data_IF_497133258214
#
_entry.id   IF_497133258214
#
_cell.length_a   1.000
_cell.length_b   1.000
_cell.length_c   1.000
_cell.angle_alpha   90.00
_cell.angle_beta   90.00
_cell.angle_gamma   90.00
#
_symmetry.space_group_name_H-M   'P 1'
#
loop_
_entity.id
_entity.type
_entity.pdbx_description
1 polymer ?
#
# COMPACT_ATOMS: atom_id res chain seq x y z
N UNK A 1 -27.11 38.90 -32.39
CA UNK A 1 -27.39 37.71 -31.45
C UNK A 1 -26.04 37.54 -30.78
N UNK A 2 -26.38 37.05 -29.63
CA UNK A 2 -24.74 36.26 -28.75
C UNK A 2 -26.38 35.06 -28.89
N UNK A 3 -25.48 34.16 -28.85
CA UNK A 3 -25.63 32.41 -28.34
C UNK A 3 -25.07 32.41 -26.79
N UNK A 4 -25.99 31.81 -26.21
CA UNK A 4 -25.84 31.68 -24.57
C UNK A 4 -24.62 30.49 -24.34
N UNK A 5 -23.67 30.37 -23.27
CA UNK A 5 -22.97 29.44 -22.79
C UNK A 5 -23.85 28.43 -22.85
N UNK A 6 -23.27 26.69 -22.79
CA UNK A 6 -23.51 25.98 -22.28
C UNK A 6 -23.36 25.81 -21.05
N UNK A 7 -25.01 25.33 -20.01
CA UNK A 7 -24.66 24.96 -18.58
C UNK A 7 -24.22 23.01 -18.92
N UNK A 8 -23.32 22.76 -18.33
CA UNK A 8 -23.21 21.42 -17.80
C UNK A 8 -24.47 20.77 -17.07
N UNK A 9 -24.54 19.46 -18.43
CA UNK A 9 -25.86 18.72 -17.88
C UNK A 9 -25.23 17.87 -16.49
N UNK A 10 -26.19 17.81 -15.72
CA UNK A 10 -26.73 16.69 -14.72
C UNK A 10 -26.27 14.98 -15.12
N UNK A 11 -25.34 15.35 -13.73
CA UNK A 11 -25.41 13.68 -13.18
C UNK A 11 -25.76 12.69 -13.71
N UNK A 12 -25.56 11.82 -14.22
CA UNK A 12 -26.07 10.06 -14.49
C UNK A 12 -26.47 9.78 -13.24
N UNK A 13 -27.79 9.07 -13.24
CA UNK A 13 -28.41 8.41 -12.78
C UNK A 13 -28.22 6.94 -11.97
N UNK A 14 -27.06 6.27 -13.24
CA UNK A 14 -26.55 4.60 -13.09
C UNK A 14 -25.28 4.89 -11.53
N UNK A 15 -25.15 5.74 -11.33
CA UNK A 15 -23.85 5.91 -10.52
C UNK A 15 -24.68 5.76 -9.21
N UNK A 16 -25.67 5.35 -8.53
CA UNK A 16 -26.49 5.13 -6.74
C UNK A 16 -25.71 3.86 -6.39
N UNK A 17 -24.54 4.14 -5.74
CA UNK A 17 -23.94 3.08 -4.89
C UNK A 17 -25.13 2.41 -4.40
N UNK A 18 -25.41 1.28 -4.42
CA UNK A 18 -26.54 0.70 -3.63
C UNK A 18 -25.42 0.40 -2.12
N UNK A 19 -25.82 0.98 -1.12
CA UNK A 19 -25.37 0.83 0.27
C UNK A 19 -26.19 -0.44 1.42
N UNK A 20 -26.77 -1.08 0.07
CA UNK A 20 -27.81 -2.40 1.02
C UNK A 20 -26.86 -3.68 0.59
N UNK A 21 -25.96 -3.46 0.04
CA UNK A 21 -25.10 -4.75 -0.59
C UNK A 21 -23.89 -5.17 0.04
N UNK A 22 -23.42 -4.36 0.96
CA UNK A 22 -22.35 -4.81 2.05
C UNK A 22 -22.63 -5.74 2.85
N UNK A 23 -23.87 -5.69 3.45
CA UNK A 23 -24.12 -7.13 3.84
C UNK A 23 -24.70 -8.23 3.37
N UNK A 24 -24.31 -8.51 1.97
CA UNK A 24 -24.59 -9.68 0.93
C UNK A 24 -23.33 -10.87 0.76
N UNK A 25 -22.63 -10.04 0.78
CA UNK A 25 -21.17 -10.54 0.45
C UNK A 25 -20.76 -12.03 1.34
N UNK A 26 -21.33 -12.73 2.02
CA UNK A 26 -21.23 -14.34 2.35
C UNK A 26 -21.77 -15.41 1.79
N UNK A 27 -22.33 -14.70 0.89
CA UNK A 27 -23.19 -16.40 0.71
C UNK A 27 -22.82 -16.28 -1.04
N UNK A 28 -21.51 -16.99 -1.38
CA UNK A 28 -21.32 -17.87 -2.58
C UNK A 28 -19.99 -18.06 -2.91
N UNK A 29 -19.13 -18.60 -1.91
CA UNK A 29 -18.08 -19.06 -1.98
C UNK A 29 -17.80 -20.10 -2.52
N UNK A 30 -17.72 -20.65 -4.19
CA UNK A 30 -16.92 -21.37 -4.88
C UNK A 30 -15.48 -22.12 -3.88
N UNK A 31 -15.40 -23.11 -3.74
CA UNK A 31 -14.62 -23.40 -2.81
C UNK A 31 -12.86 -23.06 -3.36
N UNK A 32 -12.11 -21.89 -2.42
CA UNK A 32 -10.86 -21.52 -2.92
C UNK A 32 -10.04 -22.61 -1.64
N UNK A 33 -9.28 -23.13 -2.56
CA UNK A 33 -8.38 -24.17 -1.18
C UNK A 33 -7.58 -23.27 -0.07
N UNK A 34 -7.46 -22.06 -0.49
CA UNK A 34 -6.78 -21.16 0.54
C UNK A 34 -7.66 -20.32 1.42
N UNK A 35 -7.42 -20.16 2.59
CA UNK A 35 -8.14 -19.00 3.70
C UNK A 35 -8.08 -17.44 2.80
N UNK A 36 -8.82 -16.64 2.26
CA UNK A 36 -9.12 -15.25 2.41
C UNK A 36 -7.97 -14.67 3.45
N UNK A 37 -7.40 -13.55 2.73
CA UNK A 37 -6.33 -12.28 3.46
C UNK A 37 -8.01 -11.94 4.19
N UNK A 38 -8.47 -11.93 4.95
CA UNK A 38 -9.23 -10.85 5.88
C UNK A 38 -8.55 -9.70 6.89
N UNK A 39 -8.73 -8.59 5.79
CA UNK A 39 -8.42 -7.71 6.47
C UNK A 39 -8.79 -7.32 8.09
N UNK A 40 -8.02 -7.21 9.22
CA UNK A 40 -8.59 -6.83 10.12
C UNK A 40 -9.79 -6.05 10.19
N UNK A 41 -11.07 -5.69 10.93
CA UNK A 41 -11.99 -5.13 11.16
C UNK A 41 -11.62 -3.36 11.51
N UNK A 42 -10.86 -2.50 10.71
CA UNK A 42 -10.27 -1.60 10.68
C UNK A 42 -11.76 -0.10 11.52
N UNK A 43 -11.77 0.38 12.49
CA UNK A 43 -12.74 1.66 11.99
C UNK A 43 -12.49 2.29 11.04
N UNK A 44 -13.42 3.18 10.38
CA UNK A 44 -12.97 4.06 9.18
C UNK A 44 -13.07 5.48 10.22
N UNK A 45 -11.82 5.75 9.73
CA UNK A 45 -11.27 7.01 10.52
C UNK A 45 -11.62 8.40 9.18
N UNK A 46 -11.54 8.15 7.99
CA UNK A 46 -12.27 8.84 7.09
C UNK A 46 -13.40 8.78 6.85
N UNK A 47 -14.37 9.87 6.47
CA UNK A 47 -15.40 9.50 5.70
C UNK A 47 -15.00 9.01 3.63
N UNK A 48 -15.99 7.61 3.90
CA UNK A 48 -15.51 7.06 2.00
C UNK A 48 -14.36 6.53 2.17
N UNK A 49 -13.57 5.95 3.33
CA UNK A 49 -12.19 5.68 2.82
C UNK A 49 -12.76 3.81 2.81
N UNK A 50 -13.99 3.11 2.79
CA UNK A 50 -13.84 1.97 2.48
C UNK A 50 -14.18 2.21 0.99
N UNK A 51 -14.70 3.25 0.47
CA UNK A 51 -14.42 3.49 -1.63
C UNK A 51 -13.82 3.82 -1.53
N UNK A 52 -13.01 4.23 -1.26
CA UNK A 52 -11.55 4.56 -1.42
C UNK A 52 -10.51 3.79 -1.78
N UNK A 53 -10.40 2.52 -1.00
CA UNK A 53 -9.53 1.57 -0.65
C UNK A 53 -10.49 0.39 -1.51
N UNK A 54 -11.18 0.66 -1.75
CA UNK A 54 -12.24 -0.41 -2.53
C UNK A 54 -11.58 0.07 -4.25
N UNK A 55 -12.06 0.96 -4.71
CA UNK A 55 -11.36 1.76 -5.61
C UNK A 55 -10.02 1.67 -6.23
N UNK A 56 -9.46 2.04 -5.29
CA UNK A 56 -7.75 2.20 -5.20
C UNK A 56 -7.34 0.51 -5.81
N UNK A 57 -7.92 -0.80 -5.17
CA UNK A 57 -7.68 -1.74 -4.95
C UNK A 57 -8.15 -2.68 -6.25
N UNK A 58 -9.18 -1.90 -6.79
CA UNK A 58 -9.67 -2.10 -7.87
C UNK A 58 -8.55 -2.49 -9.06
N UNK A 59 -8.03 -0.28 -8.73
CA UNK A 59 -6.88 -0.34 -10.24
C UNK A 59 -5.80 -1.33 -9.80
N UNK A 60 -5.24 -1.58 -8.79
CA UNK A 60 -4.02 -2.55 -8.36
C UNK A 60 -4.54 -3.69 -9.02
N UNK A 61 -5.36 -4.79 -8.82
CA UNK A 61 -5.76 -5.69 -8.75
C UNK A 61 -6.23 -5.98 -10.55
N UNK A 62 -6.32 -5.08 -11.63
CA UNK A 62 -6.60 -4.65 -12.85
C UNK A 62 -5.07 -4.66 -13.53
N UNK A 63 -4.45 -4.00 -12.83
CA UNK A 63 -2.60 -3.77 -12.97
C UNK A 63 -2.13 -5.19 -12.81
N UNK A 64 -2.28 -5.71 -12.01
CA UNK A 64 -1.95 -7.36 -11.46
C UNK A 64 -2.55 -7.64 -12.51
N UNK A 65 -3.26 -8.63 -13.01
CA UNK A 65 -4.43 -8.96 -14.14
C UNK A 65 -3.55 -9.30 -14.97
N UNK A 66 -3.65 -7.36 -15.93
CA UNK A 66 -3.05 -7.19 -17.21
C UNK A 66 -1.50 -7.35 -17.19
N UNK A 67 -0.67 -7.20 -16.34
CA UNK A 67 0.53 -7.45 -15.96
C UNK A 67 1.20 -8.88 -15.87
N UNK A 68 0.20 -9.37 -15.73
CA UNK A 68 0.23 -11.36 -15.58
C UNK A 68 -0.73 -11.88 -17.03
N UNK A 69 -1.23 -11.49 -17.45
CA UNK A 69 -2.11 -11.98 -18.76
C UNK A 69 -1.33 -13.01 -19.59
N UNK A 70 -1.80 -14.28 -19.74
CA UNK A 70 -1.55 -15.59 -20.51
C UNK A 70 -1.09 -14.92 -22.27
N UNK A 71 -2.06 -13.58 -22.35
CA UNK A 71 -1.58 -13.16 -23.68
C UNK A 71 -0.46 -12.29 -23.83
N UNK A 72 0.25 -12.65 -24.27
CA UNK A 72 1.86 -11.80 -24.15
C UNK A 72 2.08 -10.52 -25.13
N UNK A 73 1.00 -10.49 -26.33
CA UNK A 73 0.67 -9.04 -27.39
C UNK A 73 -0.04 -8.49 -25.65
N UNK A 74 -1.32 -8.73 -25.44
CA UNK A 74 -1.72 -7.87 -24.49
C UNK A 74 -0.98 -7.26 -23.34
N UNK A 75 -0.28 -8.05 -22.65
CA UNK A 75 0.59 -7.93 -21.54
C UNK A 75 1.73 -6.95 -21.91
N UNK A 76 2.18 -7.02 -23.24
CA UNK A 76 3.44 -5.63 -23.82
C UNK A 76 2.96 -5.11 -23.72
N UNK A 77 1.59 -4.74 -24.46
CA UNK A 77 0.83 -3.04 -24.79
C UNK A 77 0.61 -3.09 -23.47
N UNK A 78 0.16 -3.68 -22.47
CA UNK A 78 -0.65 -3.28 -21.17
C UNK A 78 0.89 -2.05 -20.17
N UNK A 79 1.83 -3.16 -20.46
CA UNK A 79 3.00 -2.38 -20.11
C UNK A 79 3.65 -1.37 -20.43
N UNK A 80 3.75 -0.95 -21.72
CA UNK A 80 3.82 0.14 -22.89
C UNK A 80 3.15 1.60 -23.00
N UNK A 81 1.92 1.02 -22.50
CA UNK A 81 1.39 1.98 -22.75
C UNK A 81 0.06 2.78 -21.22
N UNK A 82 -0.01 1.47 -20.68
CA UNK A 82 -1.25 1.74 -19.08
C UNK A 82 -0.20 1.74 -17.89
N UNK A 83 0.74 0.91 -17.85
CA UNK A 83 1.00 0.24 -16.51
C UNK A 83 1.99 1.61 -15.55
N UNK A 84 2.83 2.55 -16.69
CA UNK A 84 3.27 3.76 -16.10
C UNK A 84 2.75 4.88 -15.95
N UNK A 85 1.67 5.42 -16.48
CA UNK A 85 -0.06 6.12 -16.41
C UNK A 85 -0.39 5.48 -14.72
N UNK A 86 -0.54 4.17 -14.45
CA UNK A 86 -1.00 3.97 -13.25
C UNK A 86 -0.23 4.18 -12.20
N UNK A 87 0.79 3.62 -12.07
CA UNK A 87 2.17 3.81 -11.14
C UNK A 87 2.61 5.00 -11.28
N UNK A 88 2.05 6.45 -11.66
CA UNK A 88 2.61 7.19 -11.67
C UNK A 88 1.16 8.10 -10.69
N UNK A 89 0.23 7.90 -11.31
CA UNK A 89 -1.60 7.91 -10.44
C UNK A 89 -1.41 7.42 -9.09
N UNK A 90 -0.94 5.80 -8.81
CA UNK A 90 -0.93 5.31 -7.66
C UNK A 90 -0.11 6.30 -6.66
N UNK A 91 1.02 6.67 -6.88
CA UNK A 91 2.03 7.39 -6.30
C UNK A 91 1.37 8.61 -5.79
N UNK A 92 0.48 9.81 -6.99
CA UNK A 92 0.28 10.89 -6.73
C UNK A 92 -1.49 10.85 -5.29
N UNK A 93 -2.09 10.00 -5.95
CA UNK A 93 -3.03 9.78 -5.05
C UNK A 93 -3.09 9.06 -3.75
N UNK A 94 -2.02 8.28 -3.65
CA UNK A 94 -1.66 7.98 -2.35
C UNK A 94 -1.21 9.28 -1.23
N UNK A 95 -0.20 10.26 -2.07
CA UNK A 95 0.50 11.41 -1.38
C UNK A 95 -0.71 12.24 -1.07
N UNK A 96 -1.69 12.51 -1.77
CA UNK A 96 -2.86 13.45 -1.68
C UNK A 96 -3.95 12.86 -0.40
N UNK A 97 -3.82 11.74 -0.52
CA UNK A 97 -4.72 10.93 0.46
C UNK A 97 -4.03 11.44 1.77
N UNK A 98 -2.61 11.15 1.98
CA UNK A 98 -1.74 11.19 2.82
C UNK A 98 -1.82 12.79 3.70
N UNK A 99 -2.04 13.72 3.00
CA UNK A 99 -2.72 14.95 3.02
C UNK A 99 -3.20 15.05 3.63
N UNK A 100 -4.59 14.68 3.32
CA UNK A 100 -5.83 14.69 3.74
C UNK A 100 -5.75 14.40 4.92
N UNK A 101 -5.25 13.08 5.37
CA UNK A 101 -5.25 12.35 6.68
C UNK A 101 -4.50 13.01 7.49
N UNK A 102 -3.35 13.59 7.12
CA UNK A 102 -2.66 14.67 8.52
C UNK A 102 -3.50 16.14 8.07
N UNK A 103 -3.95 16.20 7.60
CA UNK A 103 -4.96 17.94 7.60
C UNK A 103 -6.09 17.72 8.77
N UNK A 104 -6.50 16.17 8.59
CA UNK A 104 -7.65 15.93 9.49
C UNK A 104 -6.79 15.27 10.99
N UNK A 105 -5.91 14.84 10.99
CA UNK A 105 -5.15 14.30 11.78
C UNK A 105 -3.73 14.76 12.19
N UNK A 106 -3.49 16.27 12.25
CA UNK A 106 -2.45 16.82 12.84
C UNK A 106 -1.22 15.92 13.64
N UNK A 107 -2.18 14.97 14.54
CA UNK A 107 -1.19 14.42 15.62
C UNK A 107 -1.94 13.09 15.73
N UNK A 108 -0.73 11.64 16.14
CA UNK A 108 -1.65 10.73 16.31
C UNK A 108 -2.77 10.67 17.55
N UNK A 109 -2.51 11.24 18.13
CA UNK A 109 -3.65 11.09 19.69
C UNK A 109 -5.21 11.81 19.30
N UNK A 110 -4.79 12.69 18.13
CA UNK A 110 -6.12 13.09 17.02
C UNK A 110 -7.09 11.84 16.81
N UNK A 111 -6.31 10.93 16.58
CA UNK A 111 -6.71 10.32 15.40
C UNK A 111 -8.10 9.10 16.71
N UNK A 112 -7.91 9.10 17.74
CA UNK A 112 -8.47 8.49 18.70
C UNK A 112 -9.84 8.76 19.15
N UNK A 113 -9.80 10.70 19.18
CA UNK A 113 -10.85 11.87 19.31
C UNK A 113 -11.80 11.72 17.90
N UNK A 114 -11.77 10.55 16.76
CA UNK A 114 -12.56 10.77 15.34
C UNK A 114 -12.24 12.80 15.21
N UNK A 115 -13.04 12.98 13.93
CA UNK A 115 -13.16 13.99 13.45
C UNK A 115 -14.64 14.84 13.93
N UNK A 116 -14.44 16.30 14.05
CA UNK A 116 -15.67 17.15 14.48
C UNK A 116 -16.28 17.20 12.92
N UNK A 117 -17.71 17.97 13.19
CA UNK A 117 -18.41 17.85 11.87
C UNK A 117 -18.69 18.88 11.19
N UNK A 118 -17.42 19.60 10.99
CA UNK A 118 -16.41 20.85 10.08
C UNK A 118 -15.78 19.99 9.42
N UNK A 119 -14.85 19.67 10.11
CA UNK A 119 -13.57 19.08 9.54
C UNK A 119 -14.09 17.50 8.86
N UNK A 120 -15.21 16.93 9.21
CA UNK A 120 -15.68 16.07 8.56
C UNK A 120 -15.94 15.80 7.33
N UNK A 121 -16.63 16.83 7.18
CA UNK A 121 -17.31 17.63 5.71
C UNK A 121 -15.87 17.86 5.02
N UNK A 122 -15.06 18.61 5.41
CA UNK A 122 -14.16 18.54 4.39
C UNK A 122 -13.48 17.54 4.41
N UNK A 123 -12.64 17.21 4.89
CA UNK A 123 -12.17 15.93 4.83
C UNK A 123 -13.12 14.87 3.95
N UNK A 124 -14.06 14.70 3.81
CA UNK A 124 -15.49 13.71 2.97
C UNK A 124 -15.07 14.58 1.56
N UNK A 125 -15.30 15.82 1.43
CA UNK A 125 -15.11 16.86 0.01
C UNK A 125 -13.55 16.32 -0.51
N UNK A 126 -12.65 16.40 0.60
CA UNK A 126 -11.31 15.53 -0.10
C UNK A 126 -11.24 14.32 -0.70
N UNK A 127 -11.97 13.33 0.36
CA UNK A 127 -11.98 11.86 -0.63
C UNK A 127 -12.58 11.88 -1.35
N UNK A 128 -13.50 12.94 -1.89
CA UNK A 128 -14.54 12.49 -3.55
C UNK A 128 -14.27 12.68 -4.27
N UNK A 129 -12.71 14.07 -4.00
CA UNK A 129 -12.43 14.15 -5.17
C UNK A 129 -11.45 13.86 -5.97
N UNK A 130 -11.10 12.74 -4.32
CA UNK A 130 -9.60 11.65 -5.12
C UNK A 130 -10.38 10.29 -5.89
N UNK A 131 -11.23 10.02 -5.41
CA UNK A 131 -12.55 9.64 -6.05
C UNK A 131 -12.83 9.61 -7.62
N UNK A 132 -13.51 10.88 -7.84
CA UNK A 132 -13.54 11.22 -8.75
C UNK A 132 -11.72 11.33 -10.31
N UNK A 133 -10.65 11.32 -9.19
CA UNK A 133 -9.41 11.07 -9.87
C UNK A 133 -9.54 9.53 -9.86
N UNK A 134 -9.60 9.06 -9.54
CA UNK A 134 -9.81 7.34 -9.48
C UNK A 134 -10.56 6.99 -10.37
N UNK A 135 -12.04 7.66 -10.83
CA UNK A 135 -13.05 7.11 -11.66
C UNK A 135 -12.59 7.39 -13.35
N UNK A 136 -12.13 8.36 -13.59
CA UNK A 136 -11.08 9.39 -14.07
C UNK A 136 -10.41 7.79 -15.02
N UNK A 137 -9.02 7.43 -14.16
CA UNK A 137 -8.21 6.57 -14.67
C UNK A 137 -8.69 5.04 -14.96
N UNK A 138 -10.06 4.79 -13.96
CA UNK A 138 -10.70 3.61 -14.34
C UNK A 138 -11.13 3.35 -16.37
N UNK A 139 -11.39 4.75 -16.26
CA UNK A 139 -12.52 4.96 -17.28
C UNK A 139 -11.14 4.49 -18.36
N UNK A 140 -10.18 5.33 -17.93
CA UNK A 140 -8.78 4.57 -19.24
C UNK A 140 -8.65 3.72 -19.21
N UNK A 141 -8.38 2.72 -18.21
CA UNK A 141 -8.16 1.18 -18.23
C UNK A 141 -9.22 0.77 -19.03
N UNK A 142 -10.62 0.78 -18.51
CA UNK A 142 -11.79 0.52 -19.32
C UNK A 142 -11.59 0.70 -20.93
N UNK A 143 -11.42 2.02 -21.03
CA UNK A 143 -10.96 2.18 -22.55
C UNK A 143 -10.47 1.31 -23.37
N UNK A 144 -9.16 1.31 -22.71
CA UNK A 144 -7.66 0.76 -23.08
C UNK A 144 -8.56 -0.62 -23.43
N UNK A 145 -8.93 -1.49 -21.96
CA UNK A 145 -9.10 -2.81 -22.09
C UNK A 145 -9.72 -3.45 -23.57
N UNK A 146 -10.81 -2.61 -23.63
CA UNK A 146 -12.04 -2.26 -24.95
C UNK A 146 -11.26 -2.24 -26.18
N UNK A 147 -10.11 -1.40 -26.04
CA UNK A 147 -9.81 -1.71 -27.71
C UNK A 147 -8.59 -2.44 -27.81
N UNK A 148 -8.15 -2.82 -26.89
CA UNK A 148 -6.55 -3.74 -26.85
C UNK A 148 -6.69 -4.92 -26.33
N UNK A 149 -7.25 -5.44 -25.66
CA UNK A 149 -7.90 -6.38 -25.19
C UNK A 149 -8.92 -7.51 -25.27
N UNK A 150 -9.65 -6.50 -25.78
CA UNK A 150 -11.35 -6.85 -26.82
C UNK A 150 -12.00 -7.21 -25.32
N UNK A 151 -11.55 -6.91 -24.42
CA UNK A 151 -12.37 -7.02 -22.64
C UNK A 151 -13.19 -5.83 -22.48
N UNK A 152 -14.71 -6.09 -22.44
CA UNK A 152 -15.54 -5.14 -21.80
C UNK A 152 -15.41 -5.21 -20.51
N UNK A 153 -14.86 -4.48 -19.50
CA UNK A 153 -14.87 -3.90 -18.20
C UNK A 153 -16.02 -3.14 -17.73
N UNK A 154 -17.58 -2.69 -18.45
CA UNK A 154 -18.57 -2.28 -18.25
C UNK A 154 -19.34 -3.36 -17.96
N UNK A 155 -18.97 -4.45 -18.77
CA UNK A 155 -19.50 -5.80 -17.97
C UNK A 155 -19.47 -6.54 -16.74
N UNK A 156 -20.26 -6.42 -15.61
CA UNK A 156 -20.29 -6.63 -14.17
C UNK A 156 -19.63 -7.87 -13.78
N UNK A 157 -20.03 -8.85 -14.31
CA UNK A 157 -19.55 -10.63 -14.89
C UNK A 157 -17.82 -10.67 -14.99
N UNK A 158 -17.78 -9.70 -16.36
CA UNK A 158 -16.99 -9.48 -17.08
C UNK A 158 -15.71 -8.97 -15.77
N UNK A 159 -15.98 -7.34 -15.28
CA UNK A 159 -14.98 -7.12 -14.45
C UNK A 159 -14.64 -7.55 -13.14
N UNK A 160 -16.00 -8.48 -12.94
CA UNK A 160 -15.60 -9.14 -11.29
C UNK A 160 -15.02 -10.18 -11.64
N UNK A 161 -14.87 -11.24 -12.45
CA UNK A 161 -13.86 -12.41 -12.41
C UNK A 161 -12.62 -12.16 -12.98
N UNK A 162 -12.38 -10.64 -13.71
CA UNK A 162 -10.96 -9.98 -13.75
C UNK A 162 -10.78 -9.68 -12.85
N UNK A 163 -11.12 -9.09 -11.51
CA UNK A 163 -10.83 -8.39 -10.53
C UNK A 163 -10.34 -9.14 -9.45
N UNK A 164 -11.52 -10.51 -9.26
CA UNK A 164 -11.15 -11.79 -8.72
C UNK A 164 -9.79 -12.60 -9.13
N UNK A 165 -9.61 -12.56 -10.19
CA UNK A 165 -8.12 -13.32 -10.73
C UNK A 165 -7.42 -12.55 -10.47
N UNK A 166 -7.27 -10.97 -10.33
CA UNK A 166 -5.99 -9.58 -10.15
C UNK A 166 -5.83 -9.99 -8.72
N UNK A 167 -6.78 -9.69 -7.94
CA UNK A 167 -6.32 -10.02 -6.26
C UNK A 167 -5.77 -11.68 -6.14
N UNK A 168 -6.36 -12.76 -6.48
CA UNK A 168 -5.34 -13.97 -6.26
C UNK A 168 -3.96 -14.03 -6.97
N UNK A 169 -3.64 -13.11 -7.89
CA UNK A 169 -2.41 -12.94 -8.32
C UNK A 169 -1.71 -12.60 -7.71
N UNK A 170 -2.01 -11.10 -7.33
CA UNK A 170 -1.69 -10.16 -5.68
C UNK A 170 -1.65 -11.54 -4.89
N UNK A 171 -2.57 -11.75 -3.84
CA UNK A 171 -2.22 -12.75 -3.04
C UNK A 171 -1.00 -13.40 -2.88
N UNK A 172 -1.23 -13.98 -4.35
CA UNK A 172 -0.19 -15.23 -4.54
C UNK A 172 1.54 -14.79 -4.04
N UNK A 173 1.88 -13.18 -5.13
CA UNK A 173 2.84 -12.98 -4.83
C UNK A 173 3.03 -12.23 -3.75
N UNK A 174 2.46 -11.40 -3.35
CA UNK A 174 2.49 -10.92 -1.92
C UNK A 174 3.03 -12.18 -0.89
N UNK A 175 2.84 -13.30 -1.14
CA UNK A 175 3.16 -14.81 -0.29
C UNK A 175 4.13 -14.92 -0.54
N UNK A 176 4.27 -15.01 -1.49
CA UNK A 176 6.00 -15.78 -2.12
C UNK A 176 6.86 -14.82 -1.76
N UNK A 177 6.97 -13.19 -2.00
CA UNK A 177 7.85 -11.85 -1.93
C UNK A 177 7.99 -12.18 -0.32
N UNK A 178 6.79 -12.11 0.14
CA UNK A 178 6.57 -12.22 1.99
C UNK A 178 7.54 -13.58 2.60
N UNK A 179 7.62 -14.76 2.14
CA UNK A 179 8.40 -16.08 2.60
C UNK A 179 9.65 -15.95 2.61
N UNK A 180 9.99 -15.55 0.99
CA UNK A 180 11.35 -14.75 0.97
C UNK A 180 12.28 -14.02 1.49
N UNK A 181 11.19 -12.85 1.79
CA UNK A 181 12.13 -11.80 2.71
C UNK A 181 12.03 -12.27 4.39
N UNK A 182 10.88 -13.05 4.74
CA UNK A 182 11.22 -14.15 5.83
C UNK A 182 12.44 -15.72 5.94
N UNK A 183 12.42 -15.42 4.86
CA UNK A 183 13.50 -16.73 5.02
C UNK A 183 15.03 -16.15 4.66
N UNK A 184 15.14 -14.64 4.36
CA UNK A 184 16.13 -13.77 4.61
C UNK A 184 16.27 -13.81 5.62
N UNK A 185 15.48 -13.00 6.16
CA UNK A 185 15.68 -12.17 7.53
C UNK A 185 16.01 -13.42 9.01
N UNK A 186 15.55 -14.86 8.53
CA UNK A 186 15.61 -15.76 9.71
C UNK A 186 17.30 -15.81 9.67
N UNK A 187 18.45 -15.82 8.74
CA UNK A 187 19.45 -15.95 8.12
C UNK A 187 20.13 -14.45 9.50
N UNK A 188 19.62 -13.52 9.93
CA UNK A 188 20.62 -12.51 10.21
C UNK A 188 19.95 -12.48 11.96
N UNK A 189 20.80 -11.71 13.09
CA UNK A 189 20.13 -11.62 14.19
C UNK A 189 21.68 -10.83 14.80
N UNK A 190 20.95 -9.65 15.77
CA UNK A 190 21.63 -8.62 16.28
C UNK A 190 21.95 -9.06 18.16
N UNK A 191 23.36 -9.43 18.51
CA UNK A 191 23.36 -9.80 19.64
C UNK A 191 22.23 -11.12 19.97
N UNK A 192 22.15 -12.09 19.07
CA UNK A 192 21.43 -13.23 19.41
C UNK A 192 19.99 -12.92 19.51
N UNK A 193 19.47 -11.29 19.38
CA UNK A 193 18.29 -10.94 19.28
C UNK A 193 17.53 -10.69 17.42
N UNK A 194 16.60 -11.68 16.93
CA UNK A 194 16.47 -11.74 15.65
C UNK A 194 15.81 -10.59 15.47
N UNK A 195 15.99 -10.49 13.94
CA UNK A 195 15.61 -9.09 13.42
C UNK A 195 13.88 -9.21 13.09
N UNK A 196 12.87 -7.98 13.29
CA UNK A 196 11.77 -7.89 13.01
C UNK A 196 10.76 -6.82 11.89
N UNK A 197 10.04 -6.94 11.47
CA UNK A 197 9.21 -5.99 11.09
C UNK A 197 8.09 -5.63 11.32
N UNK A 198 7.72 -3.91 10.74
CA UNK A 198 5.97 -3.73 11.25
C UNK A 198 5.28 -3.07 10.08
N UNK A 199 4.08 -2.92 9.86
CA UNK A 199 3.81 -2.44 8.44
C UNK A 199 2.74 -3.07 7.92
N UNK A 200 3.58 -2.43 6.57
CA UNK A 200 2.53 -3.38 5.14
C UNK A 200 3.17 -4.26 4.99
N UNK A 201 4.29 -5.02 5.32
CA UNK A 201 4.62 -6.25 4.60
C UNK A 201 4.48 -8.04 5.81
N UNK A 202 2.95 -7.23 7.22
CA UNK A 202 2.92 -7.89 8.17
C UNK A 202 1.63 -8.61 6.98
N UNK A 203 0.84 -7.93 6.26
CA UNK A 203 -0.42 -8.46 5.91
C UNK A 203 -0.93 -7.79 4.28
N UNK A 204 -0.10 -6.93 3.82
CA UNK A 204 0.28 -6.13 2.47
C UNK A 204 -0.56 -5.55 2.39
N UNK A 205 -1.09 -4.68 3.21
CA UNK A 205 -2.16 -3.59 3.55
C UNK A 205 -1.06 -2.32 3.81
N UNK A 206 -1.21 -1.49 3.18
CA UNK A 206 -0.78 0.15 3.64
C UNK A 206 -1.28 0.61 5.10
N UNK A 207 -0.77 1.42 5.45
CA UNK A 207 -1.36 2.16 7.15
C UNK A 207 -2.34 2.84 6.55
N UNK A 208 -3.31 3.59 7.72
CA UNK A 208 -4.15 3.82 7.67
C UNK A 208 -4.58 5.88 7.01
N UNK A 209 -3.51 6.37 6.89
CA UNK A 209 -2.54 6.76 6.23
C UNK A 209 -2.60 7.36 4.81
N UNK A 210 -2.91 6.13 4.37
CA UNK A 210 -2.51 6.00 3.00
C UNK A 210 -3.91 4.82 2.54
N UNK A 211 -4.72 5.04 3.08
CA UNK A 211 -6.27 4.30 2.98
C UNK A 211 -6.54 3.07 3.16
N UNK A 212 -5.49 2.23 3.81
CA UNK A 212 -5.57 1.07 3.94
C UNK A 212 -5.70 0.23 2.17
N UNK A 213 -4.93 0.63 1.63
CA UNK A 213 -4.90 0.08 0.61
C UNK A 213 -3.51 -1.08 0.00
N UNK A 214 -4.12 -1.55 -0.91
CA UNK A 214 -3.20 -3.05 -1.16
C UNK A 214 -1.70 -2.20 -1.35
N UNK A 215 -0.39 -3.17 -0.69
CA UNK A 215 0.98 -2.60 -1.24
C UNK A 215 1.39 -2.85 -2.87
N UNK A 216 1.88 -1.90 -3.41
CA UNK A 216 2.25 -2.04 -4.85
C UNK A 216 3.47 -3.35 -4.98
N UNK A 217 3.14 -4.08 -5.00
CA UNK A 217 4.22 -5.36 -5.01
C UNK A 217 5.92 -4.97 -5.90
N UNK A 218 5.83 -4.13 -6.55
CA UNK A 218 7.16 -3.70 -7.34
C UNK A 218 7.69 -2.42 -6.50
N UNK A 219 7.17 -1.97 -5.07
CA UNK A 219 7.36 -0.83 -4.37
C UNK A 219 7.41 -1.44 -2.99
N UNK A 220 8.01 -2.89 -2.56
CA UNK A 220 8.02 -2.69 -0.98
C UNK A 220 9.08 -1.94 -0.67
N UNK A 221 8.96 -1.96 0.95
CA UNK A 221 9.48 -1.21 1.60
C UNK A 221 9.88 -2.29 3.04
N UNK A 222 10.72 -2.37 3.54
CA UNK A 222 10.96 -3.25 4.59
C UNK A 222 11.33 -2.44 5.93
N UNK A 223 10.75 -2.06 6.97
CA UNK A 223 10.79 -1.43 7.93
C UNK A 223 12.10 -2.14 8.76
N UNK A 224 12.39 -2.37 9.57
CA UNK A 224 13.39 -3.46 10.00
C UNK A 224 13.59 -2.45 11.40
N UNK A 225 13.38 -3.99 12.48
CA UNK A 225 14.06 -3.56 14.20
C UNK A 225 14.43 -4.49 14.42
N UNK A 226 15.08 -4.15 15.70
CA UNK A 226 16.10 -4.94 16.36
C UNK A 226 15.17 -4.86 18.05
N UNK A 227 14.45 -5.30 18.72
CA UNK A 227 13.88 -5.19 20.50
C UNK A 227 15.08 -5.59 21.04
N UNK A 228 16.28 -5.01 21.66
CA UNK A 228 17.03 -5.15 22.42
C UNK A 228 17.28 -4.41 23.56
N UNK A 229 16.66 -4.31 25.10
CA UNK A 229 16.88 -3.71 25.93
C UNK A 229 17.95 -3.09 26.55
N UNK A 230 18.81 -3.84 26.50
CA UNK A 230 19.96 -3.70 26.97
C UNK A 230 21.01 -2.94 25.98
N UNK A 231 21.27 -3.10 24.91
CA UNK A 231 22.13 -2.45 23.79
C UNK A 231 21.28 -0.77 23.66
N UNK A 232 19.89 -0.58 23.97
CA UNK A 232 19.08 0.53 23.94
C UNK A 232 19.60 1.41 24.68
N UNK A 233 19.49 0.72 26.11
CA UNK A 233 19.51 1.84 27.24
C UNK A 233 21.59 2.07 27.11
N UNK A 234 22.09 0.81 26.39
CA UNK A 234 23.56 1.73 26.19
C UNK A 234 23.63 2.50 25.21
N UNK A 235 22.84 2.46 24.22
CA UNK A 235 23.41 3.59 23.12
C UNK A 235 22.39 4.59 23.48
N UNK A 236 21.26 4.51 24.10
CA UNK A 236 20.44 5.98 24.18
C UNK A 236 21.11 6.97 24.86
N UNK A 237 21.97 7.53 25.93
CA UNK A 237 22.51 8.19 26.37
C UNK A 237 23.55 9.20 25.00
N UNK A 238 24.18 8.44 24.85
CA UNK A 238 25.34 9.25 23.93
C UNK A 238 24.47 9.30 22.72
N UNK A 239 22.94 8.82 22.08
CA UNK A 239 22.12 9.06 20.86
C UNK A 239 21.75 10.61 21.18
N UNK A 240 20.85 10.71 21.92
CA UNK A 240 20.69 11.72 22.79
C UNK A 240 21.06 12.62 22.85
N UNK A 241 22.82 12.65 23.28
CA UNK A 241 23.32 13.86 23.39
C UNK A 241 24.46 14.21 22.39
N UNK A 242 24.83 13.30 21.87
CA UNK A 242 25.42 13.64 20.12
C UNK A 242 25.07 13.40 19.02
N UNK A 243 23.62 13.08 18.78
CA UNK A 243 22.83 12.61 17.22
C UNK A 243 21.29 12.75 18.11
N UNK A 244 20.61 13.30 18.16
CA UNK A 244 19.34 13.90 18.43
C UNK A 244 18.08 14.04 17.92
N UNK A 245 18.32 13.40 16.63
CA UNK A 245 17.71 13.48 15.11
C UNK A 245 17.61 12.31 14.73
N UNK A 246 18.65 11.50 15.82
CA UNK A 246 18.60 9.85 15.60
C UNK A 246 17.81 9.71 16.70
N UNK A 247 16.89 9.96 17.15
CA UNK A 247 16.09 9.17 18.47
C UNK A 247 14.70 9.93 17.94
N UNK A 248 13.77 8.99 17.53
CA UNK A 248 12.62 9.16 17.25
C UNK A 248 11.40 8.26 17.68
N UNK A 249 10.25 8.49 18.54
CA UNK A 249 9.09 7.54 18.91
C UNK A 249 9.93 5.80 19.57
N UNK A 250 10.96 6.32 20.61
CA UNK A 250 11.42 5.40 20.82
C UNK A 250 12.60 4.33 19.91
N UNK A 251 12.61 4.93 18.96
CA UNK A 251 13.63 3.87 17.93
C UNK A 251 14.81 4.62 18.20
N UNK A 252 16.09 4.41 18.07
CA UNK A 252 17.54 4.99 17.57
C UNK A 252 17.90 4.04 16.32
N UNK A 253 18.27 5.23 15.11
CA UNK A 253 18.59 5.46 14.29
C UNK A 253 19.69 5.15 14.07
N UNK A 254 20.56 3.96 13.50
CA UNK A 254 21.85 3.54 13.73
C UNK A 254 22.71 4.99 12.37
N UNK A 255 22.53 4.97 11.03
CA UNK A 255 23.13 5.84 10.20
C UNK A 255 23.31 6.79 10.90
N UNK A 256 24.89 6.87 10.55
CA UNK A 256 25.99 8.14 10.84
C UNK A 256 26.44 8.56 11.96
N UNK A 257 26.08 7.32 13.18
CA UNK A 257 26.44 7.16 14.71
C UNK A 257 27.50 6.15 14.73
N UNK A 258 28.05 6.24 16.14
CA UNK A 258 28.80 4.98 16.41
C UNK A 258 28.75 3.21 16.13
N UNK A 259 27.28 3.04 16.11
CA UNK A 259 26.29 1.50 15.82
C UNK A 259 27.00 1.17 14.78
N UNK A 260 28.26 1.24 14.49
CA UNK A 260 28.23 0.73 13.25
C UNK A 260 28.22 -1.00 12.70
N UNK A 261 28.22 -1.13 13.81
CA UNK A 261 27.83 -2.77 13.82
C UNK A 261 26.29 -3.11 13.47
N UNK A 262 25.25 -2.21 13.83
CA UNK A 262 23.77 -2.11 13.33
C UNK A 262 23.64 -1.51 12.32
N UNK A 263 24.49 -0.54 11.35
CA UNK A 263 24.85 -0.15 10.19
C UNK A 263 25.62 -1.55 9.28
N UNK A 264 26.63 -2.09 9.66
CA UNK A 264 27.01 -2.94 9.10
C UNK A 264 25.92 -4.22 8.68
N UNK A 265 25.22 -4.53 9.38
CA UNK A 265 23.56 -5.38 9.90
C UNK A 265 23.09 -4.58 8.63
N UNK A 266 22.31 -3.58 9.09
CA UNK A 266 21.69 -3.21 7.67
C UNK A 266 22.16 -3.27 6.28
N UNK A 267 23.33 -3.00 6.00
CA UNK A 267 24.08 -3.15 5.10
C UNK A 267 24.10 -4.71 4.19
N UNK A 268 24.64 -5.17 4.89
CA UNK A 268 24.15 -7.13 4.95
C UNK A 268 22.81 -7.65 4.45
N UNK A 269 22.28 -7.04 5.35
CA UNK A 269 20.64 -7.51 5.28
C UNK A 269 19.98 -7.41 3.59
N UNK A 270 20.31 -5.54 3.55
CA UNK A 270 19.99 -4.96 1.97
C UNK A 270 20.61 -5.53 1.02
N UNK A 271 21.80 -5.86 1.25
CA UNK A 271 22.53 -7.19 -0.04
C UNK A 271 21.44 -8.44 0.08
N UNK A 272 21.84 -9.09 0.75
CA UNK A 272 21.06 -10.28 0.87
C UNK A 272 19.49 -10.31 0.14
N UNK A 273 18.95 -8.81 0.68
CA UNK A 273 17.24 -8.79 0.04
C UNK A 273 16.83 -8.69 -1.27
N UNK A 274 18.26 -7.84 -1.70
CA UNK A 274 18.17 -7.04 -3.05
C UNK A 274 18.60 -8.44 -3.91
N UNK A 275 19.69 -9.97 -3.76
CA UNK A 275 20.19 -10.67 -4.50
C UNK A 275 18.82 -11.64 -4.35
N UNK A 276 18.07 -11.84 -3.50
CA UNK A 276 17.13 -13.12 -3.05
C UNK A 276 15.87 -12.74 -4.00
N UNK A 277 15.46 -11.14 -3.64
CA UNK A 277 14.28 -10.69 -5.08
C UNK A 277 14.53 -10.45 -6.40
N UNK A 278 15.53 -10.43 -6.50
CA UNK A 278 15.90 -10.40 -8.15
C UNK A 278 15.18 -10.97 -9.46
N UNK A 279 14.47 -10.08 -9.85
CA UNK A 279 13.66 -10.61 -10.70
C UNK A 279 11.76 -10.72 -10.08
N UNK A 280 12.13 -10.20 -8.99
CA UNK A 280 10.45 -10.73 -7.88
C UNK A 280 10.11 -9.22 -7.66
N UNK A 281 10.75 -8.67 -7.27
CA UNK A 281 10.51 -7.23 -6.79
C UNK A 281 11.30 -6.44 -7.86
N UNK A 282 10.69 -5.16 -8.51
CA UNK A 282 11.08 -4.18 -9.12
C UNK A 282 12.05 -3.19 -8.76
N UNK A 283 13.69 -3.17 -9.18
CA UNK A 283 14.54 -2.29 -8.68
C UNK A 283 14.67 -2.82 -7.36
N UNK A 284 14.97 -4.02 -7.28
CA UNK A 284 15.19 -4.93 -5.97
C UNK A 284 16.88 -4.23 -5.24
N UNK A 285 17.60 -3.44 -6.06
CA UNK A 285 18.96 -3.30 -5.61
C UNK A 285 18.61 -2.11 -4.71
N UNK A 286 17.18 -1.07 -4.96
CA UNK A 286 17.26 -0.68 -3.85
C UNK A 286 17.16 -0.56 -2.48
N UNK A 287 17.14 -1.74 -1.83
CA UNK A 287 17.39 -2.65 -0.43
C UNK A 287 18.54 -2.24 -0.13
N UNK A 288 19.54 -2.28 -0.96
CA UNK A 288 21.28 -2.20 -0.28
C UNK A 288 21.45 -1.03 0.24
N UNK A 289 20.64 0.25 -0.45
CA UNK A 289 20.98 1.75 0.11
C UNK A 289 19.58 1.68 1.09
N UNK A 290 18.29 1.36 1.54
CA UNK A 290 17.19 1.56 2.06
C UNK A 290 16.92 0.70 2.86
N UNK A 291 17.64 -0.11 3.26
CA UNK A 291 17.19 -1.63 4.28
C UNK A 291 17.99 -0.62 5.29
N UNK A 292 17.27 0.04 6.57
CA UNK A 292 17.83 0.46 7.86
C UNK A 292 16.94 -0.32 9.34
N UNK A 293 18.10 -1.11 9.62
CA UNK A 293 17.56 -1.52 10.82
C UNK A 293 17.82 -0.65 12.28
N UNK A 294 16.22 -0.52 12.64
CA UNK A 294 16.37 0.63 14.35
C UNK A 294 16.51 -0.33 15.45
N UNK A 295 16.84 -0.03 16.50
CA UNK A 295 16.85 -0.07 17.72
C UNK A 295 15.83 -0.06 18.41
N UNK A 296 15.61 -0.94 19.07
CA UNK A 296 13.91 -0.43 20.15
C UNK A 296 14.10 -1.22 21.34
N UNK A 297 13.70 -0.61 22.48
CA UNK A 297 13.65 -1.08 23.93
C UNK A 297 13.18 -2.67 24.11
N UNK A 298 11.77 -2.09 23.83
CA UNK A 298 10.62 -3.34 23.89
C UNK A 298 10.84 -4.82 22.66
N UNK A 299 10.83 -6.18 23.91
CA UNK A 299 10.74 -7.05 23.25
C UNK A 299 8.95 -7.43 22.70
N UNK A 300 8.87 -8.12 21.66
CA UNK A 300 7.68 -8.66 20.91
C UNK A 300 6.61 -7.93 21.77
N UNK A 301 5.97 -6.56 20.53
CA UNK A 301 4.50 -6.72 20.95
C UNK A 301 3.66 -8.04 20.36
#
# INVERSE_FOLDING_TARGET
MRPGRPTPSSSLPWLRYDFSKVTSLRDNATASIYPPIVPPIVPLILPLEDVFRASYNDIEYLKVYFSHTQNPHIQQRFEAEILHPIEDFQVSVTKEYTLLFKDAFPHRISEAAGLAEPQRAQAREGVVRLLQNIDTLNWNITAWAYQNAMIDLRQVDARENILTQGEAIWAHRFRSIKEEIDAVLGQFSYHGHPLRYVGSLTHGIRGRHKGNSAINLDDFDVDLFVAHAEEWHRHLPVIREQFPENFSNGKIYPLGTHMHELQNLSHAVGHALAANLMGKVKQSWRFIGNTEIVLREIGPY
#
